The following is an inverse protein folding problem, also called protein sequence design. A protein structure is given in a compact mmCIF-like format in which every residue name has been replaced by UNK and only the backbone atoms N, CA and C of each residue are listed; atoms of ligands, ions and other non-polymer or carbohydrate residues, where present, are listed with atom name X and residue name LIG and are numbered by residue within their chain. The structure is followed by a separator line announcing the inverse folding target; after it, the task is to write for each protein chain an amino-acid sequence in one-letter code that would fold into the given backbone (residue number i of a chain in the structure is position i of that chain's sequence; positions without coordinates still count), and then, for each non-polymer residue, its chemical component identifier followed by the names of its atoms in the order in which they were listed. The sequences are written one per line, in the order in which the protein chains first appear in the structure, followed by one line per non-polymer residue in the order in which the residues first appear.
data_IF_484309825793
#
_entry.id   IF_484309825793
#
_cell.length_a   1.000
_cell.length_b   1.000
_cell.length_c   1.000
_cell.angle_alpha   90.00
_cell.angle_beta   90.00
_cell.angle_gamma   90.00
#
_symmetry.space_group_name_H-M   'P 1'
#
loop_
_entity.id
_entity.type
_entity.pdbx_description
1 polymer ?
#
# COMPACT_ATOMS: atom_id res chain seq x y z
N UNK A 1 -3.33 -16.58 6.40
CA UNK A 1 -1.41 -16.20 6.27
C UNK A 1 -1.61 -16.24 4.91
N UNK A 2 -1.45 -14.42 4.50
CA UNK A 2 -0.84 -14.13 3.26
C UNK A 2 0.68 -14.61 3.18
N UNK A 3 0.69 -16.03 2.47
CA UNK A 3 1.92 -16.54 1.77
C UNK A 3 2.51 -15.71 0.95
N UNK A 4 3.65 -14.37 1.37
CA UNK A 4 3.89 -13.17 0.35
C UNK A 4 5.12 -14.34 -0.24
N UNK A 5 5.14 -14.66 -1.55
CA UNK A 5 6.56 -14.97 -1.96
C UNK A 5 7.52 -14.69 -1.77
N UNK A 6 8.54 -15.00 -1.63
CA UNK A 6 9.62 -14.57 -1.81
C UNK A 6 10.28 -13.21 -2.32
N UNK A 7 10.59 -12.19 -2.41
CA UNK A 7 11.41 -11.35 -2.97
C UNK A 7 9.87 -10.32 -2.82
N UNK A 8 9.05 -10.63 -2.46
CA UNK A 8 7.66 -9.29 -2.29
C UNK A 8 8.13 -8.87 -0.80
N UNK A 9 8.07 -7.33 -0.51
CA UNK A 9 8.20 -6.71 0.62
C UNK A 9 7.78 -5.24 0.90
N UNK A 10 7.15 -4.95 1.82
CA UNK A 10 6.23 -3.76 2.30
C UNK A 10 6.72 -2.71 3.00
N UNK A 11 7.07 -1.36 2.32
CA UNK A 11 6.86 -0.14 3.63
C UNK A 11 6.14 0.47 4.39
N UNK A 12 5.40 0.05 4.92
CA UNK A 12 3.75 0.12 6.11
C UNK A 12 4.14 2.00 6.24
N UNK A 13 3.47 2.66 5.63
CA UNK A 13 2.31 4.03 5.89
C UNK A 13 1.45 3.80 7.12
N UNK A 14 0.28 3.41 6.76
CA UNK A 14 -0.68 2.83 7.99
C UNK A 14 -0.44 1.64 7.80
N UNK A 15 -0.95 1.03 9.13
CA UNK A 15 -1.58 -0.74 9.00
C UNK A 15 -2.75 -0.24 10.13
N UNK A 16 -3.32 -1.05 10.19
CA UNK A 16 -5.00 -1.31 10.89
C UNK A 16 -5.15 0.28 11.48
N UNK A 17 -5.35 1.07 10.94
CA UNK A 17 -5.59 2.62 11.85
C UNK A 17 -4.72 2.98 11.71
N UNK A 18 -3.58 2.83 12.28
CA UNK A 18 -2.61 3.32 12.84
C UNK A 18 -1.42 4.03 11.55
N UNK A 19 -0.96 5.22 11.80
CA UNK A 19 -0.04 5.63 11.08
C UNK A 19 1.40 5.78 11.54
N UNK A 20 2.49 5.13 10.56
CA UNK A 20 3.90 5.37 10.89
C UNK A 20 4.44 6.52 10.77
N UNK A 21 4.64 7.28 12.29
CA UNK A 21 5.07 8.41 12.18
C UNK A 21 6.33 8.98 11.76
N UNK A 22 7.41 7.72 11.71
CA UNK A 22 9.03 7.94 11.85
C UNK A 22 8.80 7.79 10.23
N UNK A 23 8.26 6.74 10.04
CA UNK A 23 8.37 5.86 8.11
C UNK A 23 7.21 7.39 7.39
N UNK A 24 6.62 7.74 8.14
CA UNK A 24 5.57 8.68 7.25
C UNK A 24 6.14 10.51 7.13
N UNK A 25 7.29 10.52 7.72
CA UNK A 25 8.43 11.82 8.20
C UNK A 25 9.25 11.65 6.43
N UNK A 26 8.94 10.66 6.23
CA UNK A 26 10.49 10.30 4.85
C UNK A 26 9.89 10.40 3.95
N UNK A 27 8.77 10.53 3.76
CA UNK A 27 7.37 10.68 2.79
C UNK A 27 6.32 11.58 2.64
N UNK A 28 6.80 12.90 2.97
CA UNK A 28 6.09 14.31 2.99
C UNK A 28 5.64 14.78 1.51
N UNK A 29 5.83 14.61 0.53
CA UNK A 29 5.13 14.55 -0.90
C UNK A 29 3.91 14.05 -1.12
N UNK A 30 4.27 12.36 -0.55
CA UNK A 30 3.31 11.50 -0.60
C UNK A 30 2.40 11.46 0.44
N UNK A 31 2.34 12.11 1.73
CA UNK A 31 1.34 12.02 2.53
C UNK A 31 0.11 13.51 2.43
N UNK A 32 1.49 14.70 1.46
CA UNK A 32 0.45 15.66 1.35
C UNK A 32 -1.10 15.51 0.22
N UNK A 33 0.17 14.52 -0.36
CA UNK A 33 -1.40 13.82 -1.90
C UNK A 33 -2.21 12.92 -1.33
N UNK A 34 -1.91 12.22 -0.79
CA UNK A 34 -2.81 11.41 0.26
C UNK A 34 -3.91 12.33 1.11
N UNK A 35 -3.58 13.05 1.61
CA UNK A 35 -4.71 13.77 2.28
C UNK A 35 -5.13 14.97 1.54
N UNK A 36 -4.75 15.25 0.06
CA UNK A 36 -5.57 15.48 -0.80
C UNK A 36 -6.87 15.56 -1.68
N UNK A 37 -6.51 14.02 -1.38
CA UNK A 37 -7.73 13.12 -1.93
C UNK A 37 -8.89 12.84 -1.43
N UNK A 38 -9.94 12.70 -2.25
CA UNK A 38 -11.20 12.38 -1.38
C UNK A 38 -11.89 11.16 -1.37
N UNK A 39 -10.36 10.07 -1.14
CA UNK A 39 -10.74 8.49 -0.73
C UNK A 39 -10.84 8.25 1.04
N UNK A 40 -11.75 8.26 1.47
CA UNK A 40 -12.40 7.33 2.69
C UNK A 40 -11.01 5.57 2.87
N UNK A 41 -9.81 6.31 3.23
CA UNK A 41 -8.99 5.43 3.85
C UNK A 41 -9.49 4.04 4.76
N UNK A 42 -9.38 2.74 4.42
CA UNK A 42 -9.70 2.36 5.44
C UNK A 42 -8.97 1.80 6.41
N UNK A 43 -9.38 0.84 7.34
CA UNK A 43 -8.29 0.48 8.75
C UNK A 43 -6.91 -0.73 8.20
N UNK A 44 -7.17 -1.12 6.99
CA UNK A 44 -6.22 -1.79 6.38
C UNK A 44 -4.80 -1.68 6.22
N UNK A 45 -4.37 -0.88 5.67
CA UNK A 45 -3.31 -0.38 5.23
C UNK A 45 -3.06 0.91 4.19
N UNK A 46 -1.90 1.74 4.36
CA UNK A 46 -1.06 2.14 2.75
C UNK A 46 0.15 1.73 3.01
N UNK A 47 0.72 1.47 2.04
CA UNK A 47 2.06 0.75 2.09
C UNK A 47 2.85 1.51 0.63
N UNK A 48 3.97 1.41 0.90
CA UNK A 48 4.87 0.98 -0.64
C UNK A 48 4.84 -0.73 -0.84
N UNK A 49 5.11 -1.16 -1.74
CA UNK A 49 5.51 -1.98 -1.85
C UNK A 49 6.12 -2.44 -3.35
N UNK A 50 7.05 -3.51 -2.78
CA UNK A 50 8.63 -4.05 -3.66
C UNK A 50 7.76 -5.50 -4.44
N UNK A 51 8.50 -6.02 -5.51
CA UNK A 51 8.69 -7.13 -5.82
C UNK A 51 9.45 -7.08 -6.55
N UNK A 52 10.30 -8.22 -6.42
CA UNK A 52 11.42 -8.33 -6.75
C UNK A 52 11.56 -9.10 -8.21
N UNK A 53 12.65 -8.75 -9.07
CA UNK A 53 12.86 -9.60 -10.58
C UNK A 53 12.21 -11.50 -10.33
N UNK A 54 11.81 -11.78 -11.00
CA UNK A 54 11.03 -13.47 -11.32
C UNK A 54 10.78 -13.87 -10.15
N UNK A 55 9.72 -13.17 -9.40
CA UNK A 55 9.01 -13.67 -8.48
C UNK A 55 7.41 -13.49 -8.22
N UNK A 56 6.72 -13.77 -7.63
CA UNK A 56 5.47 -13.65 -7.55
C UNK A 56 4.80 -14.04 -6.08
N UNK A 57 3.85 -13.21 -6.29
CA UNK A 57 2.55 -13.56 -4.63
C UNK A 57 1.24 -14.74 -5.03
N UNK A 58 1.96 -15.87 -5.04
CA UNK A 58 0.96 -16.77 -4.65
C UNK A 58 -0.59 -16.66 -4.58
N UNK A 59 -1.18 -17.44 -5.92
CA UNK A 59 -3.06 -17.09 -5.52
C UNK A 59 -3.43 -17.88 -3.92
N UNK A 60 -4.53 -16.39 -3.94
CA UNK A 60 -4.76 -16.11 -2.27
C UNK A 60 -6.12 -14.97 -2.19
N UNK A 61 -7.14 -15.10 -1.90
CA UNK A 61 -7.74 -14.12 -1.09
C UNK A 61 -7.82 -13.55 -0.28
N UNK A 62 -8.28 -12.81 0.21
CA UNK A 62 -7.83 -11.66 1.77
C UNK A 62 -8.68 -11.45 2.45
N UNK A 63 -10.04 -12.40 2.31
CA UNK A 63 -11.07 -12.39 3.32
C UNK A 63 -11.52 -11.04 3.67
N UNK A 64 -11.83 -10.15 3.60
CA UNK A 64 -12.19 -8.93 3.83
C UNK A 64 -13.40 -7.93 2.57
N UNK A 65 -14.10 -8.43 2.79
CA UNK A 65 -15.40 -7.88 1.53
C UNK A 65 -15.50 -6.09 2.19
N UNK A 66 -15.46 -5.65 2.96
CA UNK A 66 -15.31 -3.83 3.67
C UNK A 66 -14.31 -2.95 3.15
N UNK A 67 -13.32 -4.03 2.20
CA UNK A 67 -12.35 -3.04 1.25
C UNK A 67 -12.15 -2.90 -0.04
N UNK A 68 -11.55 -2.10 -1.10
CA UNK A 68 -11.40 -2.04 -2.57
C UNK A 68 -9.99 -1.73 -1.81
N UNK A 69 -9.42 -2.24 -2.95
CA UNK A 69 -7.33 -2.23 -3.00
C UNK A 69 -6.92 -1.24 -3.82
N UNK A 70 -6.57 -0.47 -4.14
CA UNK A 70 -6.25 0.41 -5.09
C UNK A 70 -4.06 0.19 -5.32
N UNK A 71 -4.02 -0.48 -6.56
CA UNK A 71 -2.39 -0.53 -6.56
C UNK A 71 -1.82 0.95 -7.82
N UNK A 72 -1.32 1.51 -7.14
CA UNK A 72 -0.62 2.74 -8.49
C UNK A 72 0.87 2.21 -8.62
N UNK A 73 1.04 2.02 -9.68
CA UNK A 73 2.39 1.70 -10.23
C UNK A 73 3.39 2.90 -10.35
N UNK A 74 4.13 3.06 -9.30
CA UNK A 74 5.56 4.09 -9.40
C UNK A 74 6.72 3.65 -10.02
N UNK A 75 7.08 2.16 -10.14
CA UNK A 75 8.02 1.96 -11.26
C UNK A 75 8.07 0.70 -11.60
N UNK A 76 7.38 0.70 -12.74
CA UNK A 76 7.59 -0.80 -13.43
C UNK A 76 8.20 -1.20 -14.69
N UNK A 77 8.60 -2.20 -14.90
CA UNK A 77 9.70 -2.87 -15.63
C UNK A 77 8.61 -2.12 -17.06
N UNK A 78 9.62 -2.19 -18.09
CA UNK A 78 9.08 -1.67 -19.56
C UNK A 78 8.99 -2.97 -20.33
N UNK A 79 9.31 -4.16 -19.63
CA UNK A 79 8.97 -5.54 -20.74
C UNK A 79 7.43 -5.77 -20.62
N UNK A 80 6.99 -5.40 -21.90
CA UNK A 80 5.78 -5.95 -21.92
C UNK A 80 4.79 -7.28 -21.14
N UNK A 81 4.04 -7.00 -20.61
CA UNK A 81 3.32 -8.59 -20.04
C UNK A 81 3.98 -8.88 -18.43
N UNK A 82 5.47 -8.30 -18.50
CA UNK A 82 6.03 -9.05 -17.68
C UNK A 82 5.65 -9.00 -15.80
N UNK A 83 5.13 -7.97 -15.77
CA UNK A 83 4.49 -6.93 -14.61
C UNK A 83 3.31 -7.15 -14.55
N UNK A 84 2.36 -8.40 -13.66
CA UNK A 84 1.02 -8.63 -13.86
C UNK A 84 0.15 -8.96 -12.71
N UNK A 85 -1.25 -8.34 -12.12
CA UNK A 85 -1.74 -8.98 -11.36
C UNK A 85 -2.81 -9.97 -12.10
N UNK A 86 -3.27 -10.88 -11.74
CA UNK A 86 -4.47 -11.76 -12.53
C UNK A 86 -5.73 -11.89 -11.43
N UNK A 87 -7.05 -11.06 -11.38
CA UNK A 87 -8.13 -11.44 -9.89
C UNK A 87 -9.26 -12.43 -10.50
N UNK A 88 -9.40 -12.92 -10.03
CA UNK A 88 -10.36 -14.00 -10.78
C UNK A 88 -9.89 -14.55 -11.85
N UNK A 89 -10.61 -14.52 -13.19
CA UNK A 89 -10.33 -14.77 -14.55
C UNK A 89 -9.82 -13.54 -15.37
N UNK A 90 -9.54 -12.79 -14.73
CA UNK A 90 -8.90 -11.56 -15.29
C UNK A 90 -7.55 -11.14 -15.05
N UNK A 91 -6.57 -11.14 -16.26
CA UNK A 91 -5.11 -10.63 -15.87
C UNK A 91 -5.05 -9.28 -16.32
N UNK A 92 -4.29 -8.21 -15.79
CA UNK A 92 -4.05 -6.77 -16.04
C UNK A 92 -2.39 -6.76 -15.47
N UNK A 93 -2.00 -5.95 -16.53
CA UNK A 93 -0.79 -5.22 -16.55
C UNK A 93 -0.38 -4.13 -15.81
N UNK A 94 0.20 -3.76 -14.83
CA UNK A 94 0.62 -2.55 -14.31
C UNK A 94 1.13 -1.60 -15.11
N UNK A 95 1.05 -0.78 -15.04
CA UNK A 95 1.47 0.48 -15.81
C UNK A 95 2.09 1.79 -15.17
N UNK A 96 3.01 2.31 -15.26
CA UNK A 96 3.81 3.52 -14.63
C UNK A 96 2.48 4.72 -14.43
N UNK A 97 2.92 5.42 -13.74
CA UNK A 97 1.49 6.30 -13.13
C UNK A 97 -0.01 6.17 -13.42
N UNK A 98 -0.22 4.67 -13.46
CA UNK A 98 -1.80 4.46 -13.59
C UNK A 98 -1.95 3.58 -12.39
N UNK A 99 -3.59 3.82 -12.30
CA UNK A 99 -4.27 2.95 -10.39
C UNK A 99 -5.26 1.82 -11.47
N UNK A 100 -4.69 0.72 -10.74
CA UNK A 100 -5.48 -0.14 -10.67
C UNK A 100 -6.72 -0.58 -9.27
N UNK A 101 -7.49 -0.52 -9.74
CA UNK A 101 -8.62 -1.13 -8.17
C UNK A 101 -9.14 -2.54 -7.92
N UNK A 102 -8.92 -3.46 -7.36
CA UNK A 102 -8.89 -4.95 -7.15
C UNK A 102 -10.09 -4.93 -6.15
N UNK A 103 -10.94 -5.44 -6.08
CA UNK A 103 -10.99 -6.36 -5.05
C UNK A 103 -10.76 -7.78 -4.56
N UNK A 104 -9.71 -7.50 -3.28
CA UNK A 104 -8.98 -8.39 -2.90
C UNK A 104 -9.93 -10.40 -2.24
N UNK A 105 -11.34 -9.86 -2.37
CA UNK A 105 -12.15 -11.28 -2.06
C UNK A 105 -12.11 -12.24 -2.92
N UNK A 106 -11.93 -11.88 -4.25
CA UNK A 106 -11.44 -12.41 -5.34
C UNK A 106 -10.06 -13.18 -5.24
N UNK A 107 -9.84 -14.25 -5.56
CA UNK A 107 -8.49 -15.08 -5.71
C UNK A 107 -7.94 -14.12 -7.04
N UNK A 108 -6.90 -14.00 -6.04
CA UNK A 108 -5.80 -13.05 -6.73
C UNK A 108 -3.71 -13.37 -6.91
N UNK A 109 -3.35 -13.77 -7.72
CA UNK A 109 -2.18 -13.30 -7.73
C UNK A 109 -1.18 -12.58 -8.65
N UNK A 110 0.07 -12.09 -8.23
CA UNK A 110 0.84 -11.53 -9.05
C UNK A 110 2.20 -11.98 -9.28
N UNK A 111 2.72 -11.73 -10.67
CA UNK A 111 4.11 -11.82 -11.27
C UNK A 111 4.90 -10.81 -11.74
N UNK A 112 6.33 -10.70 -11.63
CA UNK A 112 6.92 -10.11 -11.95
C UNK A 112 8.03 -11.17 -12.34
N UNK A 113 7.94 -11.19 -13.81
CA UNK A 113 8.61 -11.97 -14.65
C UNK A 113 10.09 -11.08 -15.72
N UNK A 114 10.01 -10.52 -14.75
CA UNK A 114 11.06 -9.14 -15.45
C UNK A 114 12.74 -9.55 -14.68
N UNK A 115 13.63 -8.69 -15.13
CA UNK A 115 15.13 -8.67 -14.42
C UNK A 115 15.22 -7.47 -13.71
N UNK A 116 13.85 -6.25 -13.34
CA UNK A 116 13.80 -5.61 -12.93
C UNK A 116 12.83 -5.61 -11.57
N UNK A 117 13.01 -4.72 -10.66
CA UNK A 117 12.36 -4.26 -9.20
C UNK A 117 10.97 -3.79 -9.82
N UNK A 118 9.62 -4.46 -9.55
CA UNK A 118 8.61 -3.53 -9.82
C UNK A 118 7.91 -2.65 -8.48
N UNK A 119 7.60 -1.67 -8.22
CA UNK A 119 7.24 -1.07 -7.26
C UNK A 119 5.91 -0.26 -7.49
N UNK A 120 4.81 -0.54 -6.20
CA UNK A 120 3.82 0.52 -6.24
C UNK A 120 3.53 1.00 -5.15
N UNK A 121 2.61 1.59 -4.94
CA UNK A 121 1.59 2.32 -3.48
C UNK A 121 0.30 1.40 -3.44
N UNK A 122 0.15 1.02 -2.64
CA UNK A 122 -1.24 0.05 -1.85
C UNK A 122 -2.12 0.87 -1.46
N UNK A 123 -3.31 1.72 -1.53
CA UNK A 123 -4.03 2.12 -0.82
C UNK A 123 -5.32 1.28 -0.35
N UNK A 124 -5.63 1.01 0.99
CA UNK A 124 -6.61 0.29 0.85
C UNK A 124 -7.73 1.53 1.27
N UNK A 125 -9.01 0.86 0.55
CA UNK A 125 -10.29 2.01 0.89
C UNK A 125 -11.47 1.39 1.25
N UNK A 126 -12.64 1.75 1.75
CA UNK A 126 -13.71 1.40 2.12
C UNK A 126 -14.33 1.20 0.87
N UNK A 127 -15.12 0.06 0.57
CA UNK A 127 -16.26 -0.09 -0.10
C UNK A 127 -16.92 0.62 -0.45
N UNK A 128 -17.72 0.85 -1.41
CA UNK A 128 -18.52 2.21 -1.19
C UNK A 128 -19.85 1.60 -1.12
N UNK A 129 -20.10 0.53 -1.01
CA UNK A 129 -21.47 0.00 -0.52
C UNK A 129 -21.71 0.37 1.03
N UNK A 130 -20.25 0.47 2.08
CA UNK A 130 -20.43 0.36 3.33
C UNK A 130 -21.11 1.60 3.54
N UNK A 131 -22.10 1.55 4.71
CA UNK A 131 -22.74 3.01 5.41
C UNK A 131 -21.69 3.91 6.23
N UNK A 132 -21.99 4.78 6.00
CA UNK A 132 -21.38 5.86 7.50
C UNK A 132 -21.22 4.89 8.95
N UNK A 133 -22.18 3.91 9.28
CA UNK A 133 -22.50 3.13 10.77
C UNK A 133 -21.34 2.07 10.78
N UNK A 134 -21.88 1.35 9.28
CA UNK A 134 -20.57 0.67 9.26
C UNK A 134 -18.93 0.64 9.46
N UNK A 135 -19.01 1.48 8.77
CA UNK A 135 -17.69 2.20 8.19
C UNK A 135 -17.05 2.44 9.90
N UNK A 136 -17.64 2.89 10.85
CA UNK A 136 -17.54 3.93 12.40
C UNK A 136 -17.40 2.23 13.25
N UNK A 137 -18.71 1.23 13.01
CA UNK A 137 -18.27 0.45 13.77
C UNK A 137 -16.96 -0.69 13.40
N UNK A 138 -16.75 -0.54 11.90
CA UNK A 138 -15.75 -1.35 11.70
C UNK A 138 -14.41 -0.41 12.79
N UNK A 139 -14.15 0.43 12.05
CA UNK A 139 -13.40 1.49 13.11
C UNK A 139 -13.04 1.43 14.59
N UNK A 140 -14.26 1.06 15.12
CA UNK A 140 -14.29 1.17 16.58
C UNK A 140 -14.03 -0.45 17.04
N UNK A 141 -14.10 -1.53 16.25
CA UNK A 141 -13.49 -3.16 16.47
C UNK A 141 -12.27 -2.75 15.89
N UNK A 142 -11.33 -1.98 15.19
CA UNK A 142 -9.70 -2.07 15.23
C UNK A 142 -9.19 -1.50 16.24
N UNK A 143 -9.76 -0.34 16.47
CA UNK A 143 -9.39 0.37 17.77
C UNK A 143 -9.51 -0.20 19.14
N UNK A 144 -10.56 -1.24 19.47
CA UNK A 144 -10.57 -2.03 20.32
C UNK A 144 -9.59 -3.07 20.63
N UNK A 145 -9.33 -3.89 19.27
CA UNK A 145 -8.07 -4.33 18.61
C UNK A 145 -6.68 -3.90 19.41
N UNK A 146 -6.33 -2.89 18.89
CA UNK A 146 -5.16 -1.97 18.27
C UNK A 146 -5.05 -2.08 20.22
N UNK A 147 -6.02 -2.03 20.99
CA UNK A 147 -5.50 -1.50 22.53
C UNK A 147 -5.19 -2.55 22.82
N UNK A 148 -6.55 -3.68 22.91
CA UNK A 148 -6.15 -5.21 23.33
C UNK A 148 -4.90 -5.56 22.77
N UNK A 149 -4.27 -5.26 21.75
CA UNK A 149 -3.11 -6.01 21.90
C UNK A 149 -1.79 -5.27 22.09
N UNK A 150 -2.14 -4.01 23.00
CA UNK A 150 -1.14 -3.22 23.01
C UNK A 150 -0.68 -2.38 22.47
N UNK A 151 -1.07 -2.06 21.41
CA UNK A 151 -0.79 -1.38 19.80
C UNK A 151 -1.01 0.14 20.30
N UNK A 152 -0.28 1.00 20.96
CA UNK A 152 -0.53 2.77 20.96
C UNK A 152 -1.28 3.02 20.08
N UNK A 153 -2.15 3.92 21.07
CA UNK A 153 -3.07 5.15 20.00
C UNK A 153 -2.83 5.53 19.19
N UNK A 154 -2.54 5.40 18.10
CA UNK A 154 -2.22 5.96 17.09
C UNK A 154 -3.39 7.03 16.64
N UNK A 155 -2.70 8.53 15.93
CA UNK A 155 -4.27 9.22 15.54
C UNK A 155 -5.39 9.04 15.18
N UNK A 156 -6.48 9.59 15.35
CA UNK A 156 -8.34 9.51 15.31
C UNK A 156 -7.45 8.60 13.99
N UNK A 157 -8.40 7.47 13.78
CA UNK A 157 -8.87 6.49 13.21
C UNK A 157 -9.04 7.02 11.78
N UNK A 158 -7.93 7.10 10.71
CA UNK A 158 -8.00 6.75 9.00
C UNK A 158 -7.41 8.31 8.55
N UNK A 159 -7.41 9.31 9.87
CA UNK A 159 -6.85 10.59 8.69
C UNK A 159 -5.30 10.46 8.89
N UNK A 160 -4.71 11.27 7.62
CA UNK A 160 -3.49 11.15 7.28
C UNK A 160 -2.60 12.27 8.26
N UNK A 161 -1.53 11.61 9.20
CA UNK A 161 -1.30 12.94 9.87
C UNK A 161 -1.07 14.03 8.88
N UNK A 162 -0.91 15.48 10.20
CA UNK A 162 -1.01 16.74 9.80
C UNK A 162 0.95 16.48 9.84
N UNK A 163 1.09 17.88 8.76
CA UNK A 163 2.57 17.58 8.22
C UNK A 163 3.18 18.85 9.17
N UNK A 164 4.67 18.42 9.50
CA UNK A 164 5.00 19.16 10.20
C UNK A 164 5.49 20.25 9.29
N UNK A 165 5.70 21.45 9.62
CA UNK A 165 5.72 22.40 9.18
C UNK A 165 7.32 22.46 8.22
N UNK A 166 7.27 22.41 7.01
CA UNK A 166 8.16 22.54 6.28
C UNK A 166 9.66 22.96 6.73
N UNK A 167 10.77 21.77 6.91
CA UNK A 167 12.04 22.58 6.32
C UNK A 167 12.18 22.82 4.96
N UNK A 168 12.02 23.25 4.31
CA UNK A 168 12.92 23.61 3.12
C UNK A 168 13.77 22.96 2.75
N UNK A 169 14.25 22.16 2.19
CA UNK A 169 15.25 21.83 1.27
C UNK A 169 15.21 21.85 0.18
N UNK A 170 16.00 22.64 -0.53
CA UNK A 170 16.32 22.69 -2.18
C UNK A 170 16.73 21.48 -2.24
N UNK A 171 16.66 20.55 -3.52
CA UNK A 171 17.23 19.37 -3.56
C UNK A 171 16.59 18.72 -4.83
N UNK A 172 16.84 18.51 -5.93
CA UNK A 172 16.74 17.18 -6.63
C UNK A 172 15.22 16.20 -6.94
N UNK A 173 14.95 16.54 -8.05
CA UNK A 173 14.29 15.80 -8.75
C UNK A 173 15.01 14.37 -8.78
N UNK A 174 14.02 13.35 -8.56
CA UNK A 174 14.76 11.72 -8.41
C UNK A 174 14.59 11.42 -7.03
N UNK A 175 14.32 12.11 -5.91
CA UNK A 175 14.10 11.46 -4.80
C UNK A 175 13.71 10.17 -3.99
N UNK A 176 12.07 9.94 -4.22
CA UNK A 176 11.15 9.12 -3.86
C UNK A 176 11.65 7.81 -4.36
N UNK A 177 12.54 7.85 -5.74
CA UNK A 177 12.70 6.10 -6.16
C UNK A 177 13.49 5.74 -5.59
N UNK A 178 14.73 6.77 -5.75
CA UNK A 178 16.06 6.65 -4.63
C UNK A 178 16.00 6.32 -3.76
N UNK A 179 15.03 7.24 -2.58
CA UNK A 179 14.83 6.59 -1.26
C UNK A 179 14.55 5.09 -0.99
N UNK A 180 13.45 5.23 -2.20
CA UNK A 180 12.49 3.38 -2.44
C UNK A 180 13.48 2.33 -2.48
N UNK A 181 14.55 2.55 -3.23
CA UNK A 181 15.62 1.42 -3.66
C UNK A 181 16.66 1.61 -2.28
N UNK A 182 17.06 2.53 -1.79
CA UNK A 182 17.77 2.25 -0.36
C UNK A 182 17.41 1.97 0.88
N UNK A 183 15.85 2.01 1.01
CA UNK A 183 14.76 1.43 1.53
C UNK A 183 14.85 -0.29 1.45
N UNK A 184 14.81 -0.25 0.60
CA UNK A 184 14.48 -1.97 0.15
C UNK A 184 15.47 -2.56 -0.01
N UNK A 185 16.56 -1.98 -0.12
CA UNK A 185 18.19 -2.79 -0.54
C UNK A 185 18.84 -3.23 1.24
N UNK A 186 18.42 -2.98 1.97
CA UNK A 186 19.37 -3.44 3.06
C UNK A 186 19.29 -4.84 3.31
N UNK A 187 20.10 -5.68 3.26
CA UNK A 187 20.25 -6.75 3.88
C UNK A 187 20.39 -7.92 3.03
N UNK A 188 21.11 -8.11 2.02
CA UNK A 188 21.35 -9.70 1.59
C UNK A 188 22.80 -10.07 1.97
N UNK A 189 23.02 -10.72 3.38
CA UNK A 189 24.20 -11.45 3.55
C UNK A 189 23.05 -12.83 4.19
#
# INVERSE_FOLDING_TARGET
MTVMGAGWTALRLQRLGLWNEDVCARFPRTLSVLASLPIPFAVRGVMFARQAPETGVQAHSDGRNFILTMHLGLRIPKEEGACWIRVGGERRSWQEGKALVIDTTFEHETGNGSTEDRYVLIVDFWHPDLSVEERAALRSFYDLRNRFEGRGGGTEGGKVPPQGSERREKGKEGGVLAGLAALFGGRGQ
#
